data_IF_117754837387
#
_entry.id   IF_117754837387
#
_cell.length_a   1.000
_cell.length_b   1.000
_cell.length_c   1.000
_cell.angle_alpha   90.00
_cell.angle_beta   90.00
_cell.angle_gamma   90.00
#
_symmetry.space_group_name_H-M   'P 1'
#
loop_
_entity.id
_entity.type
_entity.pdbx_description
1 polymer ?
#
# COMPACT_ATOMS: atom_id res chain seq x y z
N UNK A 1 -10.53 13.52 -8.97
CA UNK A 1 -10.17 14.13 -7.89
C UNK A 1 -8.79 14.36 -7.44
N UNK A 2 -8.07 15.44 -7.01
CA UNK A 2 -7.30 16.22 -7.27
C UNK A 2 -6.33 15.21 -5.88
N UNK A 3 -5.13 15.43 -6.21
CA UNK A 3 -3.76 14.51 -5.43
C UNK A 3 -3.34 15.50 -4.59
N UNK A 4 -3.65 16.00 -3.35
CA UNK A 4 -2.93 16.96 -2.85
C UNK A 4 -1.21 16.16 -2.69
N UNK A 5 -0.86 16.19 -3.14
CA UNK A 5 0.86 15.12 -3.41
C UNK A 5 1.63 15.84 -2.51
N UNK A 6 1.73 17.06 -2.26
CA UNK A 6 2.41 17.90 -1.45
C UNK A 6 2.55 18.15 -0.02
N UNK A 7 0.71 18.04 0.04
CA UNK A 7 0.21 17.76 1.51
C UNK A 7 0.43 16.74 2.76
N UNK A 8 -0.13 15.93 1.71
CA UNK A 8 0.51 14.26 2.32
C UNK A 8 1.83 13.99 2.25
N UNK A 9 2.67 14.12 1.36
CA UNK A 9 4.14 14.11 1.56
C UNK A 9 4.78 15.04 3.25
N UNK A 10 4.04 16.17 2.85
CA UNK A 10 4.57 16.90 4.42
C UNK A 10 4.18 16.28 5.92
N UNK A 11 3.00 15.65 5.65
CA UNK A 11 2.26 14.76 6.76
C UNK A 11 2.96 13.82 7.14
N UNK A 12 3.73 12.71 6.02
CA UNK A 12 4.18 11.69 6.23
C UNK A 12 5.63 12.27 6.50
N UNK A 13 6.08 13.16 6.36
CA UNK A 13 7.39 13.46 6.90
C UNK A 13 7.39 13.98 8.28
N UNK A 14 6.53 14.85 8.95
CA UNK A 14 6.32 15.35 10.15
C UNK A 14 5.82 13.61 10.99
N UNK A 15 5.08 12.53 10.74
CA UNK A 15 4.90 10.96 11.19
C UNK A 15 6.68 10.81 11.78
N UNK A 16 6.87 10.43 10.06
CA UNK A 16 8.52 10.18 10.43
C UNK A 16 9.58 10.65 11.22
N UNK A 17 9.44 12.02 11.47
CA UNK A 17 9.83 13.12 12.12
C UNK A 17 9.57 12.30 13.85
N UNK A 18 8.38 12.61 14.43
CA UNK A 18 7.79 12.37 15.34
C UNK A 18 7.66 11.15 16.10
N UNK A 19 7.87 9.95 14.66
CA UNK A 19 7.54 8.75 15.01
C UNK A 19 9.45 8.21 15.67
N UNK A 20 10.75 9.03 15.01
CA UNK A 20 12.00 8.78 15.03
C UNK A 20 12.12 7.41 14.13
N UNK A 21 11.48 7.76 13.02
CA UNK A 21 11.90 6.37 11.78
C UNK A 21 11.17 6.63 10.48
N UNK A 22 12.15 5.93 9.61
CA UNK A 22 12.08 6.06 8.22
C UNK A 22 11.27 4.93 7.35
N UNK A 23 11.01 3.91 8.26
CA UNK A 23 9.57 2.87 8.14
C UNK A 23 8.32 3.49 7.82
N UNK A 24 7.50 3.24 6.51
CA UNK A 24 6.52 3.31 6.05
C UNK A 24 6.04 2.62 5.55
N UNK A 25 4.70 1.86 6.30
CA UNK A 25 3.95 1.44 4.85
C UNK A 25 2.46 2.61 4.74
N UNK A 26 2.14 2.29 3.43
CA UNK A 26 1.06 2.91 2.87
C UNK A 26 -0.28 1.73 2.33
N UNK A 27 -0.93 2.42 2.83
CA UNK A 27 -2.44 1.69 2.03
C UNK A 27 -3.39 2.44 2.15
N UNK A 28 -3.59 2.32 0.36
CA UNK A 28 -4.82 3.44 -0.33
C UNK A 28 -5.06 2.97 -1.17
N UNK A 29 -6.25 3.22 -1.90
CA UNK A 29 -7.04 3.35 -3.09
C UNK A 29 -6.19 4.67 -3.64
N UNK A 30 -5.49 4.20 -4.53
CA UNK A 30 -4.52 5.28 -5.09
C UNK A 30 -4.74 6.16 -6.70
N UNK A 31 -5.72 5.46 -6.93
CA UNK A 31 -6.81 6.13 -7.84
C UNK A 31 -5.58 7.06 -9.21
N UNK A 32 -4.82 5.74 -9.54
CA UNK A 32 -3.36 6.62 -10.68
C UNK A 32 -2.65 5.11 -10.72
N UNK A 33 -2.09 5.32 -12.15
CA UNK A 33 -0.95 4.26 -12.74
C UNK A 33 -0.09 4.45 -12.42
N UNK A 34 0.36 4.99 -11.42
CA UNK A 34 1.76 5.45 -10.97
C UNK A 34 1.89 3.91 -10.15
N UNK A 35 3.49 3.62 -10.15
CA UNK A 35 3.76 2.85 -9.80
C UNK A 35 3.80 3.17 -8.53
N UNK A 36 4.10 1.73 -7.44
CA UNK A 36 4.64 1.84 -6.48
C UNK A 36 5.86 2.61 -5.83
N UNK A 37 7.06 2.95 -6.65
CA UNK A 37 7.94 3.21 -6.10
C UNK A 37 7.51 4.86 -6.70
N UNK A 38 6.99 5.39 -8.03
CA UNK A 38 6.59 6.78 -8.05
C UNK A 38 5.35 7.36 -6.83
N UNK A 39 4.77 6.44 -6.41
CA UNK A 39 3.81 7.08 -5.32
C UNK A 39 4.78 7.22 -3.61
N UNK A 40 5.74 6.19 -3.71
CA UNK A 40 6.80 6.84 -2.53
C UNK A 40 7.66 7.60 -2.85
N UNK A 41 7.88 8.08 -4.12
CA UNK A 41 8.66 9.03 -4.62
C UNK A 41 8.02 10.20 -4.59
N UNK A 42 6.93 10.53 -4.79
CA UNK A 42 5.83 11.37 -4.56
C UNK A 42 5.19 11.73 -3.10
N UNK A 43 5.71 10.70 -2.11
CA UNK A 43 5.13 10.63 -0.85
C UNK A 43 6.13 11.58 0.05
N UNK A 44 7.71 11.73 -0.72
CA UNK A 44 8.33 11.86 0.18
C UNK A 44 9.11 10.95 0.86
N UNK A 45 8.77 9.27 0.95
CA UNK A 45 9.52 8.23 1.83
C UNK A 45 10.88 7.78 1.11
N UNK A 46 11.84 8.04 2.42
CA UNK A 46 13.12 7.90 1.94
C UNK A 46 13.27 6.00 1.25
N UNK A 47 14.42 6.13 0.69
CA UNK A 47 14.73 4.80 -0.34
C UNK A 47 13.35 4.24 -1.02
N UNK A 48 12.77 5.14 -1.90
CA UNK A 48 11.08 5.03 -2.73
C UNK A 48 11.69 3.53 -3.80
N UNK A 49 12.83 3.46 -4.12
CA UNK A 49 13.32 2.43 -5.10
C UNK A 49 13.50 0.83 -4.32
N UNK A 50 13.32 0.83 -3.09
CA UNK A 50 13.75 -0.24 -1.91
C UNK A 50 12.65 -0.74 -1.73
N UNK A 51 11.36 -0.66 -2.01
CA UNK A 51 10.15 -1.04 -1.61
C UNK A 51 9.64 -2.71 -1.86
N UNK A 52 8.37 -2.96 -1.14
CA UNK A 52 7.80 -4.32 -1.21
C UNK A 52 6.22 -4.19 -1.58
N UNK A 53 5.71 -4.29 -2.38
CA UNK A 53 3.97 -3.90 -2.74
C UNK A 53 3.46 -5.19 -2.96
N UNK A 54 1.92 -5.12 -2.26
CA UNK A 54 1.25 -6.35 -3.05
C UNK A 54 1.48 -5.83 -4.79
N UNK A 55 0.66 -7.06 -4.93
CA UNK A 55 0.37 -7.33 -6.78
C UNK A 55 -0.88 -6.37 -7.01
N UNK A 56 -0.72 -5.66 -8.54
CA UNK A 56 -1.58 -5.27 -8.70
C UNK A 56 -2.59 -5.89 -9.28
N UNK A 57 -3.44 -5.78 -8.36
CA UNK A 57 -5.25 -6.82 -9.00
C UNK A 57 -6.13 -5.94 -8.99
N UNK A 58 -7.14 -6.34 -9.93
CA UNK A 58 -8.61 -5.70 -10.32
C UNK A 58 -9.05 -5.56 -9.35
N UNK A 59 -9.05 -4.99 -8.37
CA UNK A 59 -10.27 -4.89 -7.10
C UNK A 59 -11.54 -4.26 -7.31
N UNK A 60 -11.06 -3.28 -8.23
CA UNK A 60 -12.33 -2.20 -8.64
C UNK A 60 -13.65 -2.70 -9.24
N UNK A 61 -14.75 -2.85 -8.46
CA UNK A 61 -15.86 -3.23 -9.30
C UNK A 61 -15.82 -4.66 -9.65
N UNK A 62 -17.09 -4.82 -10.51
CA UNK A 62 -17.77 -6.25 -11.25
C UNK A 62 -16.35 -5.99 -12.77
N UNK A 63 -15.36 -6.89 -12.14
CA UNK A 63 -14.31 -7.35 -13.37
C UNK A 63 -14.91 -7.43 -14.86
N UNK A 64 -16.81 -7.65 -14.84
CA UNK A 64 -17.14 -7.95 -16.21
C UNK A 64 -17.94 -6.61 -16.80
N UNK A 65 -17.75 -5.78 -16.44
CA UNK A 65 -17.81 -3.99 -17.33
C UNK A 65 -16.56 -3.76 -17.53
N UNK A 66 -16.51 -3.48 -18.91
CA UNK A 66 -15.72 -3.30 -19.74
C UNK A 66 -15.39 -1.76 -19.23
N UNK A 67 -13.90 -1.33 -18.89
CA UNK A 67 -13.69 -0.18 -18.42
C UNK A 67 -13.60 0.22 -17.13
N UNK A 68 -13.32 -0.74 -15.83
CA UNK A 68 -13.52 -0.95 -14.74
C UNK A 68 -12.66 -1.38 -14.03
N UNK A 69 -11.44 -1.99 -14.86
CA UNK A 69 -10.11 -2.65 -14.72
C UNK A 69 -9.04 -1.57 -13.60
N UNK A 70 -9.32 -1.71 -12.76
CA UNK A 70 -8.10 -0.31 -12.75
C UNK A 70 -7.64 -1.22 -11.21
N UNK A 71 -6.22 -1.64 -10.96
CA UNK A 71 -5.72 -1.76 -10.12
C UNK A 71 -5.09 -1.04 -8.95
N UNK A 72 -5.73 -0.16 -8.41
CA UNK A 72 -5.74 1.26 -7.53
C UNK A 72 -5.36 0.94 -6.09
N UNK A 73 -6.04 0.12 -5.54
CA UNK A 73 -5.93 -0.63 -3.97
C UNK A 73 -4.42 -1.23 -4.20
N UNK A 74 -3.40 -0.67 -3.12
CA UNK A 74 -1.88 -0.47 -2.95
C UNK A 74 -1.80 -1.06 -1.50
N UNK A 75 -0.78 -1.50 -0.88
CA UNK A 75 -0.10 -1.67 0.10
C UNK A 75 1.28 -1.72 -0.27
N UNK A 76 1.95 -0.78 0.39
CA UNK A 76 3.62 -0.65 0.14
C UNK A 76 4.28 0.13 0.88
N UNK A 77 5.23 -0.91 1.33
CA UNK A 77 6.19 -0.79 2.91
C UNK A 77 8.04 -0.93 2.17
N UNK A 78 8.57 0.14 2.59
CA UNK A 78 10.02 0.51 2.20
C UNK A 78 10.93 -0.38 3.21
N UNK A 79 10.54 -1.14 3.71
CA UNK A 79 11.26 -2.25 4.56
C UNK A 79 10.89 -3.40 4.86
N UNK A 80 11.11 -4.14 5.29
CA UNK A 80 11.33 -5.72 5.58
C UNK A 80 12.05 -6.43 4.30
N UNK A 81 11.56 -7.76 3.69
CA UNK A 81 12.45 -8.39 3.19
C UNK A 81 12.08 -9.12 1.78
N UNK A 82 10.28 -8.84 1.95
CA UNK A 82 9.25 -8.80 0.83
C UNK A 82 7.86 -9.37 1.46
N UNK A 83 7.20 -8.46 0.31
CA UNK A 83 5.57 -8.89 0.64
C UNK A 83 4.86 -9.95 -0.39
N UNK A 84 4.18 -11.10 -0.13
CA UNK A 84 3.11 -11.73 -0.92
C UNK A 84 1.74 -11.11 -0.83
N UNK A 85 0.81 -11.33 -1.80
CA UNK A 85 -0.35 -10.86 -1.93
C UNK A 85 -0.99 -11.84 -2.09
N UNK A 86 -2.62 -11.42 -1.63
CA UNK A 86 -3.32 -12.48 -2.04
C UNK A 86 -4.69 -11.48 -2.21
N UNK A 87 -5.61 -12.27 -3.49
CA UNK A 87 -7.03 -11.38 -3.56
C UNK A 87 -7.75 -11.85 -2.94
N UNK A 88 -8.92 -11.44 -2.65
CA UNK A 88 -10.22 -12.13 -1.38
C UNK A 88 -11.46 -12.02 -2.24
N UNK A 89 -12.51 -13.03 -2.42
CA UNK A 89 -13.83 -12.44 -2.95
C UNK A 89 -13.78 -12.85 -4.96
N UNK A 90 -12.88 -13.33 -5.34
CA UNK A 90 -12.84 -13.78 -6.70
C UNK A 90 -13.08 -15.32 -6.69
N UNK A 91 -14.88 -15.96 -7.40
CA UNK A 91 -16.11 -14.76 -7.98
C UNK A 91 -16.24 -13.97 -6.75
N UNK A 92 -16.94 -12.76 -6.43
CA UNK A 92 -17.89 -11.80 -6.02
C UNK A 92 -18.77 -12.59 -5.34
N UNK A 93 -19.15 -12.25 -4.13
CA UNK A 93 -19.87 -12.70 -3.79
C UNK A 93 -21.27 -12.46 -3.96
N UNK A 94 -22.73 -12.99 -3.82
CA UNK A 94 -23.96 -13.29 -4.54
C UNK A 94 -24.70 -11.78 -3.96
N UNK A 95 -24.11 -11.23 -3.05
CA UNK A 95 -24.80 -9.88 -2.22
C UNK A 95 -24.31 -8.77 -2.82
N UNK A 96 -23.09 -8.96 -3.32
CA UNK A 96 -21.78 -8.01 -3.88
C UNK A 96 -22.21 -7.70 -5.66
N UNK A 97 -22.73 -8.54 -6.16
CA UNK A 97 -23.27 -8.81 -7.53
C UNK A 97 -24.55 -8.03 -7.65
N UNK A 98 -25.07 -7.99 -6.62
CA UNK A 98 -26.59 -7.44 -6.42
C UNK A 98 -27.23 -5.71 -5.96
N UNK A 99 -26.61 -5.53 -7.11
CA UNK A 99 -26.98 -3.45 -6.70
C UNK A 99 -25.56 -2.83 -6.72
N UNK A 100 -25.29 -2.13 -7.81
CA UNK A 100 -24.27 -1.23 -8.60
C UNK A 100 -23.20 -1.15 -8.47
N UNK A 101 -22.29 -2.54 -8.41
CA UNK A 101 -21.21 -2.99 -8.31
C UNK A 101 -20.21 -2.34 -7.81
N UNK A 102 -20.09 -1.76 -6.90
CA UNK A 102 -18.98 -0.86 -6.63
C UNK A 102 -18.12 -1.12 -5.13
N UNK A 103 -18.10 -2.88 -5.34
CA UNK A 103 -17.30 -3.46 -4.46
C UNK A 103 -15.71 -3.48 -5.11
N UNK A 104 -15.02 -3.13 -4.24
CA UNK A 104 -13.83 -3.64 -4.08
C UNK A 104 -13.21 -4.62 -3.60
N UNK A 105 -12.87 -6.02 -4.58
CA UNK A 105 -12.04 -7.07 -4.01
C UNK A 105 -11.13 -6.76 -2.88
N UNK A 106 -10.86 -7.58 -1.76
CA UNK A 106 -9.90 -7.41 -0.76
C UNK A 106 -8.81 -8.14 -1.44
N UNK A 107 -7.46 -6.85 -0.94
CA UNK A 107 -6.23 -7.36 -1.07
C UNK A 107 -5.45 -7.53 0.57
N UNK A 108 -5.20 -9.04 0.45
CA UNK A 108 -4.06 -9.08 1.86
C UNK A 108 -3.10 -9.29 1.21
N UNK A 109 -1.71 -8.27 1.93
CA UNK A 109 -0.31 -7.92 1.83
C UNK A 109 -0.03 -9.12 3.12
N UNK A 110 0.90 -10.00 3.02
CA UNK A 110 2.19 -10.21 4.06
C UNK A 110 3.52 -9.62 4.08
N UNK A 111 3.32 -8.95 4.83
CA UNK A 111 5.00 -8.52 5.04
C UNK A 111 6.06 -9.69 5.59
N UNK A 112 6.75 -9.68 5.20
CA UNK A 112 8.04 -10.00 5.67
C UNK A 112 8.88 -9.12 7.00
N UNK A 113 9.06 -9.32 8.05
CA UNK A 113 9.86 -8.58 8.69
C UNK A 113 11.28 -9.28 9.21
N UNK A 114 12.23 -9.14 8.32
CA UNK A 114 13.79 -9.75 9.06
C UNK A 114 13.64 -9.24 10.19
N UNK A 115 14.47 -10.41 11.19
CA UNK A 115 15.01 -9.78 12.46
C UNK A 115 16.39 -8.95 12.33
N UNK A 116 16.21 -8.55 12.03
CA UNK A 116 17.38 -7.75 11.91
C UNK A 116 18.23 -7.46 13.27
N UNK A 117 19.05 -7.87 13.96
CA UNK A 117 19.77 -8.23 15.33
C UNK A 117 18.98 -6.56 15.94
N UNK A 118 18.17 -6.96 16.97
CA UNK A 118 18.00 -6.55 17.89
C UNK A 118 19.19 -6.23 18.79
N UNK A 119 20.00 -5.59 18.48
CA UNK A 119 21.04 -4.94 19.59
C UNK A 119 20.96 -4.66 20.57
N UNK A 120 19.95 -4.97 21.36
CA UNK A 120 19.75 -3.88 22.71
C UNK A 120 21.57 -3.53 23.28
N UNK A 121 21.59 -2.16 23.50
CA UNK A 121 22.82 -1.72 24.25
C UNK A 121 21.83 -1.54 25.14
N UNK A 122 21.80 -2.70 26.40
CA UNK A 122 21.90 -1.88 27.38
C UNK A 122 22.73 -0.84 28.29
N UNK A 123 22.23 0.07 28.52
CA UNK A 123 23.22 1.13 28.99
C UNK A 123 23.33 0.71 30.41
N UNK A 124 24.02 0.49 30.57
CA UNK A 124 24.57 0.04 32.21
C UNK A 124 25.11 1.73 32.72
N UNK A 125 24.37 2.41 33.86
CA UNK A 125 24.75 3.08 34.58
C UNK A 125 25.02 2.65 36.10
#
# INVERSE_FOLDING_TARGET
HGHEWSSLASAISAAMSSAGTHRVLFMADTNTDMSSSEIFSKLGVPNSAKFHSTALEPTCCNTYSPGFIFPFDRVIANFGSGMSSQELFDPLPSWATEGNNEFHKAIVGTLSIGLGSLVATEASV
#
